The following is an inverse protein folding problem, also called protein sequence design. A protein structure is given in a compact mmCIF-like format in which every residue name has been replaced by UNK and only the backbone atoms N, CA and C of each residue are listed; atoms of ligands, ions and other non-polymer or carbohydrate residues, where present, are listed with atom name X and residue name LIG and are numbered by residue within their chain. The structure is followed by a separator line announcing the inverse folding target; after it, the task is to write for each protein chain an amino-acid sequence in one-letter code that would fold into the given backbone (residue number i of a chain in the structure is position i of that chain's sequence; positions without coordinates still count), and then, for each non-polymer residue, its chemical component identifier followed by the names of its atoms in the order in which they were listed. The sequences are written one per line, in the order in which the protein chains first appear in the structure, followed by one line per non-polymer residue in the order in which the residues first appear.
data_IF_001213363776
#
_entry.id   IF_001213363776
#
_cell.length_a   1.000
_cell.length_b   1.000
_cell.length_c   1.000
_cell.angle_alpha   90.00
_cell.angle_beta   90.00
_cell.angle_gamma   90.00
#
_symmetry.space_group_name_H-M   'P 1'
#
loop_
_entity.id
_entity.type
_entity.pdbx_description
1 polymer ?
#
# COMPACT_ATOMS: atom_id res chain seq x y z
N UNK A 1 -1.93 1.37 57.38
CA UNK A 1 -0.76 1.51 56.79
C UNK A 1 -1.15 0.52 56.04
N UNK A 2 -1.85 -0.11 56.09
CA UNK A 2 -1.92 -1.59 55.29
C UNK A 2 -2.20 -1.74 53.38
N UNK A 3 -3.35 -0.70 54.19
CA UNK A 3 -4.44 0.07 52.64
C UNK A 3 -3.91 0.76 52.12
N UNK A 4 -2.80 1.90 53.03
CA UNK A 4 -2.60 2.66 51.36
C UNK A 4 -1.18 1.78 50.42
N UNK A 5 -1.20 0.71 51.35
CA UNK A 5 0.14 -0.40 50.58
C UNK A 5 -0.28 -1.14 49.49
N UNK A 6 -1.26 -1.26 50.03
CA UNK A 6 -2.15 -2.44 48.56
C UNK A 6 -2.61 -1.16 47.40
N UNK A 7 -3.12 -0.13 48.01
CA UNK A 7 -3.37 0.94 46.88
C UNK A 7 -2.09 0.68 45.89
N UNK A 8 -1.13 1.76 46.18
CA UNK A 8 -0.01 1.74 45.45
C UNK A 8 0.71 0.47 44.82
N UNK A 9 0.25 -0.85 45.60
CA UNK A 9 0.77 -1.85 44.51
C UNK A 9 -0.24 -1.98 43.04
N UNK A 10 -1.54 -2.04 43.24
CA UNK A 10 -2.66 -2.02 42.24
C UNK A 10 -2.11 -1.11 41.23
N UNK A 11 -1.99 0.63 41.44
CA UNK A 11 -1.65 1.14 40.54
C UNK A 11 -0.15 0.91 39.73
N UNK A 12 1.10 0.78 40.34
CA UNK A 12 1.89 -0.20 39.57
C UNK A 12 1.47 -1.18 38.75
N UNK A 13 0.18 -1.86 38.99
CA UNK A 13 0.20 -3.21 38.47
C UNK A 13 -0.50 -2.46 37.13
N UNK A 14 -1.29 -2.02 37.25
CA UNK A 14 -2.04 -1.17 36.02
C UNK A 14 -1.39 -0.80 35.30
N UNK A 15 -0.36 -0.17 35.56
CA UNK A 15 0.80 0.71 34.42
C UNK A 15 1.39 -0.40 34.00
N UNK A 16 2.16 -0.85 34.28
CA UNK A 16 2.68 -2.31 33.91
C UNK A 16 1.69 -2.82 32.65
N UNK A 17 0.68 -3.07 33.20
CA UNK A 17 -0.27 -4.04 32.14
C UNK A 17 -0.64 -3.48 30.83
N UNK A 18 -0.80 -1.80 31.21
CA UNK A 18 -0.69 -0.98 30.23
C UNK A 18 0.07 -0.77 29.17
N UNK A 19 1.61 -0.46 29.94
CA UNK A 19 2.93 -0.63 28.94
C UNK A 19 3.49 -1.97 28.17
N UNK A 20 2.24 -3.29 28.81
CA UNK A 20 2.91 -4.43 27.76
C UNK A 20 1.57 -4.95 27.01
N UNK A 21 0.25 -4.02 27.31
CA UNK A 21 -0.53 -4.23 25.89
C UNK A 21 -0.20 -2.91 24.92
N UNK A 22 0.56 -1.84 25.26
CA UNK A 22 1.10 -0.83 24.49
C UNK A 22 2.29 -1.71 23.49
N UNK A 23 3.60 -2.15 24.84
CA UNK A 23 4.31 -3.08 23.76
C UNK A 23 4.10 -4.38 22.72
N UNK A 24 3.24 -4.89 23.34
CA UNK A 24 2.86 -6.15 22.24
C UNK A 24 1.93 -5.75 20.39
N UNK A 25 1.62 -4.23 20.65
CA UNK A 25 1.09 -3.65 19.60
C UNK A 25 1.81 -3.45 18.52
N UNK A 26 3.24 -2.91 19.29
CA UNK A 26 4.17 -2.29 18.79
C UNK A 26 5.30 -3.82 18.37
N UNK A 27 5.59 -4.47 18.77
CA UNK A 27 6.10 -5.55 18.05
C UNK A 27 5.84 -6.27 16.79
N UNK A 28 5.47 -4.93 15.74
CA UNK A 28 5.64 -5.09 14.75
C UNK A 28 7.04 -4.56 13.81
N UNK A 29 8.16 -5.18 13.64
CA UNK A 29 9.42 -4.93 13.19
C UNK A 29 10.37 -4.24 13.74
N UNK A 30 10.98 -4.84 14.31
CA UNK A 30 12.69 -4.64 14.54
C UNK A 30 13.02 -3.54 12.99
N UNK A 31 13.41 -2.75 13.59
CA UNK A 31 13.42 -1.76 11.95
C UNK A 31 15.17 -2.30 11.69
N UNK A 32 15.64 -3.57 11.14
CA UNK A 32 16.91 -3.77 10.37
C UNK A 32 17.37 -2.30 10.02
N UNK A 33 18.13 -1.49 10.58
CA UNK A 33 18.22 -0.39 10.00
C UNK A 33 19.94 -0.91 9.29
N UNK A 34 19.79 -1.22 7.73
CA UNK A 34 20.79 -1.40 6.88
C UNK A 34 21.40 -0.15 7.09
N UNK A 35 22.55 0.34 7.38
CA UNK A 35 23.37 0.88 7.37
C UNK A 35 24.03 1.10 5.47
N UNK A 36 22.97 1.61 4.42
CA UNK A 36 23.63 1.67 3.27
C UNK A 36 22.58 2.34 2.21
N UNK A 37 22.13 3.46 2.63
CA UNK A 37 22.20 4.96 1.12
C UNK A 37 21.61 6.02 2.36
N UNK A 38 22.86 6.75 2.23
CA UNK A 38 22.81 8.39 2.08
C UNK A 38 22.18 8.56 0.99
N UNK A 39 21.27 9.73 1.13
CA UNK A 39 21.14 10.61 -0.05
C UNK A 39 19.68 11.55 0.42
N UNK A 40 20.09 12.58 1.09
CA UNK A 40 19.97 14.36 1.19
C UNK A 40 18.09 14.28 0.83
N UNK A 41 17.39 14.84 2.11
CA UNK A 41 16.38 16.41 1.44
C UNK A 41 16.86 16.73 0.55
N UNK A 42 15.59 17.83 -0.12
CA UNK A 42 15.29 18.71 -0.73
C UNK A 42 15.07 18.53 -2.53
N UNK A 43 13.54 18.57 -2.76
CA UNK A 43 13.54 19.71 -3.67
C UNK A 43 11.80 19.27 -4.09
N UNK A 44 11.01 20.72 -3.74
CA UNK A 44 9.32 20.00 -4.09
C UNK A 44 9.17 19.33 -5.23
N UNK A 45 8.16 18.16 -4.80
CA UNK A 45 7.44 17.32 -5.95
C UNK A 45 6.13 16.81 -5.54
N UNK A 46 5.05 17.34 -5.69
CA UNK A 46 3.46 16.42 -4.80
C UNK A 46 3.73 15.12 -4.48
N UNK A 47 3.79 15.23 -2.86
CA UNK A 47 3.74 14.04 -2.01
C UNK A 47 3.05 12.93 -2.70
N UNK A 48 3.90 11.79 -2.87
CA UNK A 48 3.00 10.75 -3.02
C UNK A 48 2.05 10.27 -2.11
N UNK A 49 0.25 10.22 -2.39
CA UNK A 49 -0.69 9.81 -1.55
C UNK A 49 0.11 9.09 -0.97
N UNK A 50 -0.45 9.15 0.79
CA UNK A 50 -0.31 8.06 1.64
C UNK A 50 -0.84 6.20 0.96
N UNK A 51 0.08 5.86 0.42
CA UNK A 51 -0.56 4.12 -0.21
C UNK A 51 -0.49 3.15 1.34
N UNK A 52 -1.16 3.11 1.74
CA UNK A 52 -1.53 1.62 2.73
C UNK A 52 -0.31 0.63 2.13
N UNK A 53 0.55 0.44 3.45
CA UNK A 53 1.22 -0.61 2.73
C UNK A 53 0.49 -2.34 2.80
N UNK A 54 -0.55 -2.30 3.30
CA UNK A 54 -1.60 -3.63 3.34
C UNK A 54 -1.35 -3.46 1.46
N UNK A 55 -2.12 -2.27 0.78
CA UNK A 55 -2.34 -2.41 -0.65
C UNK A 55 -1.11 -2.50 -1.28
N UNK A 56 -0.16 -2.00 -0.91
CA UNK A 56 1.52 -2.02 -1.67
C UNK A 56 1.57 -3.72 -1.25
N UNK A 57 1.73 -4.12 -0.52
CA UNK A 57 1.58 -5.71 -0.72
C UNK A 57 0.67 -6.63 -0.92
N UNK A 58 -0.29 -6.26 -1.49
CA UNK A 58 -1.67 -6.60 -2.34
C UNK A 58 -0.99 -6.61 -3.65
N UNK A 59 -0.43 -4.97 -3.92
CA UNK A 59 0.23 -5.30 -5.33
C UNK A 59 0.65 -5.66 -5.42
N UNK A 60 1.96 -6.17 -4.63
CA UNK A 60 3.32 -6.87 -5.25
C UNK A 60 3.07 -8.58 -5.53
N UNK A 61 1.93 -8.85 -4.90
CA UNK A 61 1.36 -10.56 -5.16
C UNK A 61 0.76 -10.48 -6.83
N UNK A 62 0.90 -9.35 -7.21
CA UNK A 62 0.55 -9.33 -9.37
C UNK A 62 1.76 -8.85 -9.86
N UNK A 63 2.89 -9.01 -8.82
CA UNK A 63 4.32 -8.74 -9.72
C UNK A 63 4.78 -10.20 -10.33
N UNK A 64 4.61 -11.19 -9.66
CA UNK A 64 5.17 -12.44 -10.11
C UNK A 64 4.24 -13.26 -11.29
N UNK A 65 2.79 -12.73 -11.27
CA UNK A 65 1.86 -13.03 -12.17
C UNK A 65 2.63 -13.21 -13.56
N UNK A 66 2.26 -14.36 -13.97
CA UNK A 66 2.64 -14.60 -16.00
C UNK A 66 1.40 -13.25 -16.15
N UNK A 67 2.51 -13.04 -17.64
CA UNK A 67 1.86 -11.81 -18.28
C UNK A 67 1.55 -10.43 -17.64
N UNK A 68 2.27 -10.21 -16.75
CA UNK A 68 2.56 -9.01 -15.83
C UNK A 68 3.42 -8.31 -16.53
N UNK A 69 3.72 -7.38 -16.84
CA UNK A 69 5.05 -6.53 -17.28
C UNK A 69 5.19 -5.43 -16.34
N UNK A 70 3.86 -4.64 -16.00
CA UNK A 70 4.08 -3.85 -14.47
C UNK A 70 3.21 -3.94 -13.79
N UNK A 71 3.17 -3.64 -12.60
CA UNK A 71 2.00 -3.36 -11.38
C UNK A 71 2.62 -1.80 -10.72
N UNK A 72 1.23 -1.03 -10.78
CA UNK A 72 1.14 0.22 -9.86
C UNK A 72 0.02 0.19 -9.33
N UNK A 73 0.42 1.48 -8.22
CA UNK A 73 -0.69 1.58 -7.21
C UNK A 73 -1.33 2.93 -7.26
N UNK A 74 -2.57 3.19 -6.78
CA UNK A 74 -2.75 4.62 -6.53
C UNK A 74 -3.63 4.22 -4.85
N UNK A 75 -4.11 5.72 -4.29
CA UNK A 75 -4.95 5.48 -2.85
C UNK A 75 -5.60 4.34 -2.81
N UNK A 76 -7.04 3.95 -4.22
CA UNK A 76 -7.36 2.90 -3.74
C UNK A 76 -7.75 1.40 -4.92
N UNK A 77 -6.69 1.96 -6.09
CA UNK A 77 -6.42 0.93 -6.72
C UNK A 77 -5.28 0.49 -7.61
N UNK A 78 -5.06 -0.90 -7.74
CA UNK A 78 -3.82 -1.37 -8.18
C UNK A 78 -4.24 -1.77 -10.02
N UNK A 79 -3.30 -0.95 -10.55
CA UNK A 79 -3.05 -1.13 -12.44
C UNK A 79 -1.98 -2.58 -12.65
N UNK A 80 -2.50 -3.17 -13.34
CA UNK A 80 -1.80 -4.68 -13.64
C UNK A 80 -1.72 -4.31 -15.33
N UNK A 81 -0.20 -4.02 -15.74
CA UNK A 81 -0.20 -4.14 -16.74
C UNK A 81 0.32 -4.83 -17.79
N UNK A 82 -0.26 -5.78 -18.18
CA UNK A 82 -0.32 -6.88 -19.28
C UNK A 82 0.95 -6.44 -20.11
N UNK A 83 2.00 -8.22 -20.43
CA UNK A 83 2.80 -7.79 -21.11
C UNK A 83 3.01 -8.40 -22.68
N UNK A 84 1.71 -9.41 -22.83
CA UNK A 84 1.51 -9.32 -24.08
C UNK A 84 0.95 -8.16 -24.59
N UNK A 85 1.02 -7.98 -25.96
CA UNK A 85 0.66 -7.17 -27.21
C UNK A 85 -0.94 -7.17 -27.04
N UNK A 86 -1.65 -6.05 -26.37
CA UNK A 86 -2.91 -6.08 -26.69
C UNK A 86 -3.63 -6.66 -25.39
N UNK A 87 -2.40 -7.16 -24.38
CA UNK A 87 -3.69 -7.62 -23.19
C UNK A 87 -3.83 -6.46 -22.27
N UNK A 88 -3.32 -5.21 -22.72
CA UNK A 88 -4.20 -3.82 -22.06
C UNK A 88 -3.53 -3.77 -20.55
N UNK A 89 -4.79 -3.55 -19.83
CA UNK A 89 -4.00 -2.91 -18.38
C UNK A 89 -5.78 -3.58 -17.19
N UNK A 90 -5.75 -4.22 -16.55
CA UNK A 90 -6.55 -5.19 -15.35
C UNK A 90 -6.47 -3.77 -14.48
N UNK A 91 -7.46 -3.47 -14.21
CA UNK A 91 -7.75 -2.42 -12.47
C UNK A 91 -8.60 -3.25 -11.58
N UNK A 92 -7.38 -3.12 -10.74
CA UNK A 92 -8.67 -4.14 -9.21
C UNK A 92 -8.50 -2.20 -8.48
N UNK A 93 -10.23 -2.89 -7.94
CA UNK A 93 -10.40 -1.99 -6.71
C UNK A 93 -9.82 -2.63 -5.51
N UNK A 94 -9.47 -2.15 -4.90
CA UNK A 94 -8.70 -2.28 -3.08
C UNK A 94 -9.84 -2.37 -2.48
N UNK A 95 -10.89 -1.85 -2.26
CA UNK A 95 -11.82 -1.78 -1.29
C UNK A 95 -12.94 -2.87 -1.01
N UNK A 96 -12.91 -2.96 -2.61
CA UNK A 96 -14.06 -4.52 -2.82
C UNK A 96 -13.68 -5.64 -4.21
N UNK A 97 -12.30 -5.62 -4.36
CA UNK A 97 -11.77 -6.62 -4.98
C UNK A 97 -12.65 -6.41 -6.46
N UNK A 98 -13.54 -6.06 -6.92
CA UNK A 98 -13.76 -5.47 -8.42
C UNK A 98 -12.69 -5.49 -8.96
N UNK A 99 -12.84 -6.16 -9.94
CA UNK A 99 -11.82 -6.43 -11.26
C UNK A 99 -12.60 -5.92 -12.67
N UNK A 100 -11.71 -4.54 -13.56
CA UNK A 100 -12.27 -4.57 -14.99
C UNK A 100 -10.88 -4.82 -15.60
N UNK A 101 -10.62 -4.59 -16.66
CA UNK A 101 -10.11 -5.06 -17.73
C UNK A 101 -10.25 -4.28 -19.18
N UNK A 102 -8.85 -3.14 -19.27
CA UNK A 102 -9.12 -2.35 -20.55
C UNK A 102 -8.16 -2.61 -21.78
N UNK A 103 -8.84 -3.39 -22.52
CA UNK A 103 -8.05 -3.61 -23.61
C UNK A 103 -7.36 -3.06 -24.53
N UNK A 104 -6.57 -2.70 -25.12
CA UNK A 104 -5.92 -1.64 -25.96
C UNK A 104 -6.93 -2.14 -27.42
N UNK A 105 -7.47 -0.86 -27.48
CA UNK A 105 -8.45 -0.55 -28.29
C UNK A 105 -8.88 0.72 -28.87
N UNK A 106 -9.10 1.44 -29.91
CA UNK A 106 -9.38 2.75 -30.31
C UNK A 106 -10.03 3.27 -29.37
N UNK A 107 -9.99 4.82 -29.10
CA UNK A 107 -11.06 5.32 -27.69
C UNK A 107 -12.67 4.83 -28.46
N UNK A 108 -13.22 5.08 -29.30
CA UNK A 108 -14.27 4.76 -29.21
C UNK A 108 -14.73 3.66 -29.15
N UNK A 109 -14.00 2.53 -29.12
CA UNK A 109 -14.55 1.10 -28.51
C UNK A 109 -14.05 0.95 -27.07
N UNK A 110 -13.87 1.73 -26.61
CA UNK A 110 -13.11 1.45 -24.81
C UNK A 110 -14.86 2.03 -23.96
N UNK A 111 -14.60 1.05 -23.14
CA UNK A 111 -15.83 0.95 -21.50
C UNK A 111 -15.68 2.66 -21.37
N UNK A 112 -16.75 2.90 -20.84
CA UNK A 112 -16.83 4.13 -19.86
C UNK A 112 -15.75 4.06 -18.78
N UNK A 113 -16.35 3.25 -18.17
CA UNK A 113 -15.19 2.59 -17.42
C UNK A 113 -13.90 2.46 -17.37
N UNK A 114 -13.16 1.87 -18.24
CA UNK A 114 -12.13 2.29 -18.78
C UNK A 114 -11.37 3.89 -19.38
N UNK A 115 -12.46 4.48 -19.92
CA UNK A 115 -12.07 6.68 -19.84
C UNK A 115 -11.86 6.96 -18.69
N UNK A 116 -12.86 6.48 -17.66
CA UNK A 116 -12.64 7.11 -16.41
C UNK A 116 -11.16 6.98 -15.64
N UNK A 117 -10.93 6.04 -16.15
CA UNK A 117 -9.77 5.30 -15.04
C UNK A 117 -8.63 5.74 -15.72
N UNK A 118 -7.94 6.16 -17.15
CA UNK A 118 -7.45 6.39 -18.03
C UNK A 118 -7.11 8.15 -17.95
N UNK A 119 -8.51 8.49 -16.94
CA UNK A 119 -8.24 9.97 -17.16
C UNK A 119 -7.62 10.60 -15.86
N UNK A 120 -7.42 8.86 -14.93
CA UNK A 120 -6.55 9.58 -13.64
C UNK A 120 -5.40 9.96 -13.95
N UNK A 121 -4.60 10.59 -13.06
CA UNK A 121 -3.71 11.93 -13.48
C UNK A 121 -2.32 10.29 -13.59
N UNK A 122 -1.51 10.30 -14.14
CA UNK A 122 0.06 9.62 -13.79
C UNK A 122 0.28 9.82 -12.93
N UNK A 123 0.85 10.74 -12.40
CA UNK A 123 1.39 11.01 -11.09
C UNK A 123 0.78 10.58 -9.91
N UNK A 124 -0.64 10.69 -10.16
CA UNK A 124 -1.06 9.74 -8.20
C UNK A 124 -0.88 7.88 -9.01
N UNK A 125 -0.18 7.40 -9.56
CA UNK A 125 -0.22 5.97 -9.62
C UNK A 125 1.60 5.56 -8.99
N UNK A 126 2.13 5.28 -8.18
CA UNK A 126 2.80 4.60 -7.90
C UNK A 126 3.44 3.26 -8.55
N UNK A 127 5.03 3.25 -8.84
CA UNK A 127 5.16 2.04 -9.45
C UNK A 127 5.55 1.25 -8.42
N UNK A 128 4.84 -0.12 -8.83
CA UNK A 128 5.52 -1.48 -7.55
C UNK A 128 6.68 -2.06 -7.84
N UNK A 129 6.50 -2.41 -9.37
CA UNK A 129 7.09 -3.38 -10.10
C UNK A 129 7.35 -3.51 -11.67
N UNK A 130 8.53 -3.78 -12.14
CA UNK A 130 8.56 -4.24 -13.81
C UNK A 130 9.43 -5.39 -13.92
N UNK A 131 8.57 -6.24 -15.29
CA UNK A 131 9.54 -7.38 -15.41
C UNK A 131 9.77 -7.19 -17.05
#
# INVERSE_FOLDING_TARGET
MIKKLIIFIVVVLIIWLSAVYYNSKNKSGEIIINENSEQSEKIGTTTPENISDALRQKAQTYCDKKNTASVYVSTSTIKVVGSLLGAGTTYINANDNTMFSCPVVAPNYVTQECKDIMNISEQSWQKICEN
#
